data_IF_970276022735
#
_entry.id   IF_970276022735
#
_cell.length_a   1.000
_cell.length_b   1.000
_cell.length_c   1.000
_cell.angle_alpha   90.00
_cell.angle_beta   90.00
_cell.angle_gamma   90.00
#
_symmetry.space_group_name_H-M   'P 1'
#
loop_
_entity.id
_entity.type
_entity.pdbx_description
1 polymer ?
#
# COMPACT_ATOMS: atom_id res chain seq x y z
N UNK A 1 22.69 -1.09 23.52
CA UNK A 1 23.28 -0.85 21.99
C UNK A 1 23.34 -1.94 21.16
N UNK A 2 22.71 -1.39 19.99
CA UNK A 2 22.79 -2.45 18.84
C UNK A 2 23.78 -2.28 17.57
N UNK A 3 24.42 -3.56 17.51
CA UNK A 3 25.17 -3.10 16.22
C UNK A 3 24.83 -2.96 15.10
N UNK A 4 25.70 -2.94 13.92
CA UNK A 4 25.18 -2.54 12.54
C UNK A 4 24.65 -4.16 12.20
N UNK A 5 25.45 -4.97 12.70
CA UNK A 5 24.95 -6.50 12.01
C UNK A 5 23.14 -6.61 12.58
N UNK A 6 23.14 -6.31 13.36
CA UNK A 6 21.81 -6.78 14.26
C UNK A 6 20.73 -5.24 13.46
N UNK A 7 21.07 -4.08 13.40
CA UNK A 7 19.93 -3.12 12.54
C UNK A 7 20.04 -4.03 11.25
N UNK A 8 21.04 -4.10 10.34
CA UNK A 8 20.38 -5.01 9.10
C UNK A 8 19.74 -6.12 9.30
N UNK A 9 20.24 -7.16 10.14
CA UNK A 9 18.74 -8.20 10.00
C UNK A 9 17.32 -7.60 10.63
N UNK A 10 17.19 -6.55 11.64
CA UNK A 10 16.01 -5.94 11.82
C UNK A 10 15.39 -5.38 10.71
N UNK A 11 16.00 -4.51 10.00
CA UNK A 11 16.04 -3.96 8.50
C UNK A 11 15.40 -5.13 7.43
N UNK A 12 16.06 -6.24 7.47
CA UNK A 12 15.72 -7.07 6.36
C UNK A 12 14.44 -7.72 6.98
N UNK A 13 14.07 -8.14 8.45
CA UNK A 13 13.03 -8.68 8.89
C UNK A 13 11.66 -7.93 8.46
N UNK A 14 12.15 -6.71 8.65
CA UNK A 14 10.89 -5.69 8.33
C UNK A 14 10.44 -5.60 7.03
N UNK A 15 11.56 -5.50 5.68
CA UNK A 15 11.18 -5.93 4.45
C UNK A 15 10.48 -7.47 4.07
N UNK A 16 11.05 -8.48 5.23
CA UNK A 16 10.33 -9.33 4.95
C UNK A 16 8.66 -9.42 5.39
N UNK A 17 8.29 -8.33 6.18
CA UNK A 17 7.21 -8.46 6.80
C UNK A 17 6.23 -7.28 5.79
N UNK A 18 6.69 -6.41 4.88
CA UNK A 18 6.36 -5.86 3.92
C UNK A 18 6.15 -6.42 2.06
N UNK A 19 7.22 -7.66 2.05
CA UNK A 19 7.04 -8.25 1.28
C UNK A 19 5.97 -9.59 1.66
N UNK A 20 5.47 -9.99 2.53
CA UNK A 20 4.03 -10.83 2.98
C UNK A 20 2.99 -9.84 2.73
N UNK A 21 2.81 -8.45 3.60
CA UNK A 21 1.91 -7.59 3.38
C UNK A 21 1.35 -8.25 1.55
N UNK A 22 2.36 -7.58 0.87
CA UNK A 22 1.71 -7.64 -1.01
C UNK A 22 1.13 -9.45 -1.05
N UNK A 23 1.92 -9.88 -0.58
CA UNK A 23 1.67 -11.50 -0.85
C UNK A 23 0.21 -11.77 -0.28
N UNK A 24 -0.82 -11.33 0.87
CA UNK A 24 -1.87 -11.14 1.81
C UNK A 24 -2.62 -10.68 0.93
N UNK A 25 -2.04 -9.48 0.17
CA UNK A 25 -3.04 -8.73 -0.72
C UNK A 25 -3.37 -9.33 -2.00
N UNK A 26 -2.44 -10.07 -2.80
CA UNK A 26 -2.45 -10.48 -3.76
C UNK A 26 -3.39 -12.13 -3.59
N UNK A 27 -3.32 -12.60 -2.72
CA UNK A 27 -4.21 -13.63 -2.22
C UNK A 27 -5.40 -13.27 -1.79
N UNK A 28 -6.17 -12.32 -1.24
CA UNK A 28 -7.37 -11.28 -1.10
C UNK A 28 -7.63 -11.81 0.24
N UNK A 29 -6.04 -12.53 1.14
CA UNK A 29 -6.32 -12.62 2.59
C UNK A 29 -6.69 -11.58 3.58
N UNK A 30 -7.47 -11.02 3.80
CA UNK A 30 -7.33 -9.96 4.55
C UNK A 30 -7.40 -9.93 6.02
N UNK A 31 -7.61 -11.57 6.37
CA UNK A 31 -7.49 -11.73 7.89
C UNK A 31 -5.35 -11.71 8.41
N UNK A 32 -4.84 -12.59 7.35
CA UNK A 32 -3.45 -12.56 7.46
C UNK A 32 -2.90 -11.05 6.96
N UNK A 33 -3.37 -10.74 6.11
CA UNK A 33 -3.14 -8.91 5.95
C UNK A 33 -3.32 -8.25 7.64
N UNK A 34 -3.95 -8.07 8.17
CA UNK A 34 -4.56 -7.39 9.61
C UNK A 34 -3.34 -7.76 10.21
N UNK A 35 -2.92 -9.22 10.32
CA UNK A 35 -1.90 -9.87 11.28
C UNK A 35 -0.59 -9.47 10.64
N UNK A 36 -0.51 -8.58 10.06
CA UNK A 36 0.90 -7.95 10.01
C UNK A 36 0.95 -6.65 10.42
N UNK A 37 -0.37 -6.12 10.98
CA UNK A 37 -0.23 -4.67 11.45
C UNK A 37 -1.20 -4.53 12.57
N UNK A 38 -0.10 -3.02 13.16
CA UNK A 38 -0.37 -2.82 14.73
C UNK A 38 -2.24 -2.79 14.58
N UNK A 39 -2.28 -2.76 16.16
CA UNK A 39 -4.03 -2.46 16.01
C UNK A 39 -4.42 -1.40 15.71
N UNK A 40 -3.31 -0.17 16.12
CA UNK A 40 -3.54 1.17 15.56
C UNK A 40 -3.05 1.66 14.51
N UNK A 41 -2.92 0.56 13.43
CA UNK A 41 -2.46 1.40 12.19
C UNK A 41 -2.97 2.62 11.46
N UNK A 42 -1.80 3.23 10.48
CA UNK A 42 -2.76 4.37 10.04
C UNK A 42 -2.18 4.18 8.80
N UNK A 43 -3.19 4.52 7.79
CA UNK A 43 -3.04 4.09 6.16
C UNK A 43 -3.88 4.86 5.33
N UNK A 44 -2.60 5.79 4.59
CA UNK A 44 -2.86 7.03 3.76
C UNK A 44 -2.63 6.40 2.53
N UNK A 45 -3.69 7.05 1.72
CA UNK A 45 -3.43 7.32 0.28
C UNK A 45 -3.48 8.53 -0.29
N UNK A 46 -2.83 9.22 -0.68
CA UNK A 46 -2.69 10.37 -1.12
C UNK A 46 -3.35 10.43 -2.43
N UNK A 47 -4.43 12.00 -2.19
CA UNK A 47 -5.01 11.89 -3.76
C UNK A 47 -6.24 13.13 -3.43
N UNK A 48 -6.84 13.63 -4.59
CA UNK A 48 -8.14 13.82 -4.59
C UNK A 48 -9.33 13.73 -4.14
N UNK A 49 -10.88 13.81 -3.82
CA UNK A 49 -12.01 13.42 -3.22
C UNK A 49 -12.26 12.46 -4.59
N UNK A 50 -12.14 12.71 -5.83
CA UNK A 50 -12.43 11.70 -7.12
C UNK A 50 -11.65 10.48 -7.09
N UNK A 51 -10.86 10.35 -6.51
CA UNK A 51 -10.31 8.91 -5.98
C UNK A 51 -11.11 7.99 -4.51
N UNK A 52 -12.02 7.33 -4.81
CA UNK A 52 -12.96 7.18 -3.53
C UNK A 52 -12.07 6.22 -2.87
N UNK A 53 -11.36 5.62 -2.78
CA UNK A 53 -10.36 5.18 -1.46
C UNK A 53 -9.22 6.01 -0.81
N UNK A 54 -9.05 7.70 -1.10
CA UNK A 54 -8.01 8.45 -0.87
C UNK A 54 -8.39 8.94 0.67
N UNK A 55 -7.98 9.29 1.18
CA UNK A 55 -7.56 10.01 2.34
C UNK A 55 -6.66 8.97 3.61
N UNK A 56 -6.98 9.53 4.76
CA UNK A 56 -6.41 8.53 6.32
C UNK A 56 -7.34 7.85 6.54
N UNK A 57 -6.93 6.54 7.24
CA UNK A 57 -8.04 5.41 7.78
C UNK A 57 -7.07 4.93 8.57
N UNK A 58 -7.69 4.36 9.47
CA UNK A 58 -6.81 4.01 11.00
C UNK A 58 -7.90 2.71 11.16
N UNK A 59 -6.68 1.90 12.49
CA UNK A 59 -7.11 0.66 13.06
C UNK A 59 -7.58 -0.46 11.69
N UNK A 60 -7.92 -1.78 12.18
CA UNK A 60 -8.10 -2.22 11.59
C UNK A 60 -9.56 -1.89 10.27
N UNK A 61 -10.32 -1.77 10.82
CA UNK A 61 -11.51 -1.36 10.19
C UNK A 61 -11.98 -0.54 9.19
N UNK A 62 -10.71 0.22 9.47
CA UNK A 62 -10.27 1.46 8.26
C UNK A 62 -9.89 1.52 7.30
N UNK A 63 -8.73 0.40 7.29
CA UNK A 63 -7.95 -0.51 6.26
C UNK A 63 -8.42 -1.36 5.52
N UNK A 64 -9.72 -2.03 6.15
CA UNK A 64 -10.60 -2.91 5.62
C UNK A 64 -11.12 -2.48 4.78
N UNK A 65 -12.00 -1.12 5.43
CA UNK A 65 -12.51 -0.44 4.34
C UNK A 65 -12.22 0.04 3.20
N UNK A 66 -10.59 0.50 3.00
CA UNK A 66 -9.92 0.99 2.04
C UNK A 66 -9.75 -0.27 0.89
N UNK A 67 -9.51 -1.37 1.26
CA UNK A 67 -9.22 -2.73 0.44
C UNK A 67 -10.73 -2.94 -0.15
N UNK A 68 -11.45 -3.30 0.61
CA UNK A 68 -13.29 -3.10 -0.19
C UNK A 68 -13.31 -2.13 -1.27
N UNK A 69 -13.09 -0.55 -1.30
CA UNK A 69 -13.16 0.47 -2.12
C UNK A 69 -12.14 0.19 -3.20
N UNK A 70 -10.83 -0.26 -2.86
CA UNK A 70 -10.17 -0.56 -4.06
C UNK A 70 -10.70 -1.45 -4.89
N UNK A 71 -11.55 -3.02 -4.55
CA UNK A 71 -11.93 -4.13 -4.93
C UNK A 71 -12.96 -3.59 -5.55
N UNK A 72 -13.76 -2.85 -5.21
CA UNK A 72 -14.92 -2.17 -5.93
C UNK A 72 -14.72 -1.50 -7.44
N UNK A 73 -13.84 -0.67 -7.20
CA UNK A 73 -12.87 0.26 -8.16
C UNK A 73 -11.87 0.19 -9.25
N UNK A 74 -11.19 -0.89 -8.54
CA UNK A 74 -10.03 -1.34 -9.60
C UNK A 74 -9.78 -2.60 -9.76
N UNK A 75 -9.29 -3.07 -10.99
CA UNK A 75 -9.43 -4.28 -11.59
C UNK A 75 -7.34 -3.91 -12.23
N UNK A 76 -6.69 -4.60 -11.41
CA UNK A 76 -5.16 -4.97 -11.66
C UNK A 76 -5.01 -5.74 -12.24
N UNK A 77 -4.54 -5.05 -13.50
CA UNK A 77 -4.05 -5.92 -14.32
C UNK A 77 -2.42 -6.30 -14.60
N UNK A 78 -1.91 -5.46 -13.44
CA UNK A 78 -0.68 -5.45 -13.88
C UNK A 78 -0.13 -4.44 -12.32
N UNK A 79 0.25 -5.26 -11.58
CA UNK A 79 0.94 -4.98 -9.81
C UNK A 79 2.31 -5.54 -9.04
N UNK A 80 2.73 -5.26 -9.41
CA UNK A 80 4.21 -4.97 -9.25
C UNK A 80 5.09 -4.13 -8.28
N UNK A 81 5.63 -4.82 -6.86
CA UNK A 81 6.22 -4.12 -6.29
C UNK A 81 7.49 -4.63 -6.71
N UNK A 82 8.57 -3.41 -7.19
CA UNK A 82 9.87 -3.85 -7.65
C UNK A 82 11.18 -3.95 -6.73
N UNK A 83 11.35 -3.17 -5.95
CA UNK A 83 12.44 -2.15 -5.12
C UNK A 83 11.90 -2.36 -3.68
N UNK A 84 12.63 -2.81 -3.03
CA UNK A 84 12.82 -3.03 -1.55
C UNK A 84 13.34 -2.53 -0.58
N UNK A 85 13.41 -0.85 0.03
CA UNK A 85 14.45 -0.29 0.82
C UNK A 85 14.29 -0.24 1.67
N UNK A 86 14.70 -0.79 2.88
CA UNK A 86 14.84 -0.97 4.01
C UNK A 86 16.29 -0.09 5.35
N UNK A 87 15.71 0.60 5.87
CA UNK A 87 16.93 1.03 6.80
C UNK A 87 15.96 1.50 8.54
N UNK A 88 16.02 0.81 9.56
CA UNK A 88 16.01 0.66 10.39
C UNK A 88 14.74 0.28 10.71
N UNK A 89 13.24 0.74 11.09
CA UNK A 89 11.96 0.56 11.17
C UNK A 89 11.04 1.14 9.56
N UNK A 90 11.67 1.61 8.41
CA UNK A 90 11.24 2.00 7.80
C UNK A 90 11.36 1.34 6.49
N UNK A 91 10.49 1.24 5.71
CA UNK A 91 10.89 0.39 4.53
C UNK A 91 10.27 0.98 3.21
N UNK A 92 10.61 1.79 2.09
CA UNK A 92 10.32 1.88 0.88
C UNK A 92 10.29 0.91 -0.23
N UNK A 93 9.01 1.21 -0.80
CA UNK A 93 8.90 0.19 -1.72
C UNK A 93 8.33 0.70 -3.71
N UNK A 94 9.34 0.52 -4.19
CA UNK A 94 8.90 1.31 -5.27
C UNK A 94 8.19 0.08 -6.86
N UNK A 95 7.67 0.47 -7.37
CA UNK A 95 6.39 -0.35 -7.97
C UNK A 95 5.83 0.03 -9.40
N UNK A 96 5.22 -0.75 -9.66
CA UNK A 96 4.73 -0.25 -11.12
C UNK A 96 2.96 -0.75 -10.85
N UNK A 97 1.82 0.00 -11.41
CA UNK A 97 0.92 -0.66 -11.74
C UNK A 97 0.38 -0.62 -13.09
N UNK A 98 -0.70 -1.08 -13.39
CA UNK A 98 -1.50 -1.07 -14.33
C UNK A 98 -3.03 -1.81 -14.34
N UNK A 99 -4.10 -0.56 -14.18
CA UNK A 99 -5.21 -0.70 -13.89
C UNK A 99 -5.93 -0.35 -14.37
N UNK A 100 -7.69 -0.88 -14.25
CA UNK A 100 -8.52 -0.47 -14.95
C UNK A 100 -9.22 -0.34 -13.96
N UNK A 101 -10.09 1.15 -14.09
CA UNK A 101 -11.50 2.01 -13.96
C UNK A 101 -12.18 1.18 -13.97
N UNK A 102 -13.42 0.53 -12.80
CA UNK A 102 -14.44 0.36 -12.95
C UNK A 102 -15.58 0.58 -13.56
N UNK A 103 -15.71 1.87 -12.49
CA UNK A 103 -16.93 2.74 -13.21
C UNK A 103 -16.92 3.32 -14.28
N UNK A 104 -14.97 3.79 -15.00
CA UNK A 104 -15.50 4.74 -16.14
C UNK A 104 -15.29 3.52 -17.08
N UNK A 105 -14.29 2.54 -16.78
CA UNK A 105 -13.68 1.69 -18.13
C UNK A 105 -12.14 2.14 -18.56
N UNK A 106 -11.93 2.86 -18.14
CA UNK A 106 -10.63 3.64 -18.30
C UNK A 106 -9.39 2.87 -17.90
N UNK A 107 -7.82 2.84 -18.42
CA UNK A 107 -6.78 2.43 -17.79
C UNK A 107 -6.34 3.41 -17.40
N UNK A 108 -5.27 3.09 -16.38
CA UNK A 108 -3.84 4.09 -16.29
C UNK A 108 -2.79 3.21 -16.02
N UNK A 109 -1.96 3.72 -16.40
CA UNK A 109 -0.31 3.08 -15.62
C UNK A 109 0.48 3.97 -14.73
N UNK A 110 1.12 3.46 -13.89
CA UNK A 110 2.04 4.25 -13.13
C UNK A 110 2.75 3.86 -12.36
N UNK A 111 3.50 4.69 -12.14
CA UNK A 111 5.18 4.27 -10.86
C UNK A 111 4.64 4.29 -9.58
N UNK A 112 4.74 4.02 -8.67
CA UNK A 112 4.02 4.49 -7.08
C UNK A 112 5.73 3.83 -6.45
N UNK A 113 5.32 4.63 -5.05
CA UNK A 113 6.35 4.62 -4.08
C UNK A 113 5.13 4.35 -2.62
N UNK A 114 5.55 3.27 -1.94
CA UNK A 114 4.83 2.99 -0.73
C UNK A 114 5.72 3.38 0.22
N UNK A 115 5.24 3.80 1.67
CA UNK A 115 6.19 4.18 2.60
C UNK A 115 5.33 3.86 3.68
N UNK A 116 6.06 2.23 4.38
CA UNK A 116 5.97 1.80 5.82
C UNK A 116 6.63 1.93 6.63
N UNK A 117 6.07 2.40 7.78
CA UNK A 117 6.80 2.58 9.30
C UNK A 117 5.84 1.61 10.18
N UNK A 118 7.30 0.79 10.51
CA UNK A 118 7.40 -0.37 11.64
C UNK A 118 7.52 -0.28 12.88
N UNK A 119 6.46 -1.30 14.06
CA UNK A 119 7.55 -0.83 15.37
C UNK A 119 6.28 -2.33 15.82
N UNK A 120 8.04 -2.84 15.95
CA UNK A 120 7.64 -4.49 17.00
C UNK A 120 7.47 -5.78 15.95
N UNK A 121 8.13 -5.47 14.42
CA UNK A 121 7.73 -5.94 13.29
C UNK A 121 6.36 -6.13 12.53
N UNK A 122 5.55 -5.38 12.84
CA UNK A 122 4.15 -5.35 12.54
C UNK A 122 4.36 -3.38 12.16
N UNK A 123 3.73 -3.47 10.58
CA UNK A 123 3.22 -2.32 9.64
C UNK A 123 2.60 -1.41 11.11
N UNK A 124 3.07 0.14 11.40
CA UNK A 124 2.20 0.90 12.09
C UNK A 124 2.05 2.07 10.97
N UNK A 125 2.54 2.28 10.44
CA UNK A 125 2.28 3.43 9.52
C UNK A 125 2.39 3.12 7.63
N UNK A 126 1.32 3.04 7.21
CA UNK A 126 1.60 3.35 5.32
C UNK A 126 1.15 4.52 4.98
N UNK A 127 2.17 5.13 3.43
CA UNK A 127 1.64 6.09 3.13
C UNK A 127 2.00 5.56 2.11
N UNK A 128 1.17 6.01 0.87
CA UNK A 128 1.20 5.56 -0.70
C UNK A 128 1.27 7.22 -1.49
N UNK A 129 2.76 6.60 -2.21
CA UNK A 129 2.95 7.91 -2.97
C UNK A 129 2.85 7.60 -4.36
N UNK A 130 1.89 8.53 -5.36
CA UNK A 130 1.58 7.65 -6.76
C UNK A 130 1.58 9.28 -7.46
N UNK A 131 1.20 8.68 -8.81
CA UNK A 131 1.23 9.34 -10.03
C UNK A 131 -0.96 10.07 -9.71
N UNK A 132 -1.00 10.65 -8.54
CA UNK A 132 -2.20 11.44 -8.61
C UNK A 132 -3.13 12.15 -9.47
N UNK A 133 -2.41 12.54 -10.04
CA UNK A 133 -2.88 13.80 -11.09
C UNK A 133 -4.17 12.47 -12.34
N UNK A 134 -3.09 11.74 -12.59
CA UNK A 134 -3.18 10.61 -14.00
C UNK A 134 -4.60 9.29 -13.12
N UNK A 135 -4.19 9.40 -11.61
CA UNK A 135 -5.25 8.46 -11.47
C UNK A 135 -6.64 8.86 -11.42
N UNK A 136 -6.17 10.40 -10.79
CA UNK A 136 -7.53 11.43 -10.54
C UNK A 136 -8.22 11.05 -11.86
N UNK A 137 -7.39 11.52 -13.09
CA UNK A 137 -8.02 11.77 -14.35
C UNK A 137 -8.89 10.13 -14.61
N UNK A 138 -8.40 9.12 -14.57
CA UNK A 138 -8.88 7.87 -14.74
C UNK A 138 -10.34 7.65 -13.93
N UNK A 139 -10.85 8.43 -12.95
CA UNK A 139 -11.84 8.17 -12.32
C UNK A 139 -12.68 9.49 -12.64
N UNK A 140 -12.27 10.09 -13.45
CA UNK A 140 -13.11 11.07 -13.95
C UNK A 140 -14.16 10.98 -14.96
N UNK A 141 -15.32 10.68 -14.79
CA UNK A 141 -16.11 10.17 -16.14
C UNK A 141 -16.36 11.39 -16.96
N UNK A 142 -16.01 12.76 -16.52
CA UNK A 142 -16.87 13.60 -17.90
C UNK A 142 -16.08 13.19 -19.17
N UNK A 143 -16.24 13.26 -20.12
CA UNK A 143 -15.92 12.95 -21.35
C UNK A 143 -15.05 13.79 -22.33
#
# INVERSE_FOLDING_TARGET
MTTRSEEQLGARANAEVVRETYEAVGRGDIPALLNLWTDDVQWTFQGPPTIPFAGTRRRHEGVAEFFSLVGKNLEFEVFEPREFVAQGETVVVLGFERSLIKPTGRTFEQEWAHVYALRDGKVAEFLALEGTAEHAAAFDATP
#
